data_IF_408209426690
#
_entry.id   IF_408209426690
#
_cell.length_a   1.000
_cell.length_b   1.000
_cell.length_c   1.000
_cell.angle_alpha   90.00
_cell.angle_beta   90.00
_cell.angle_gamma   90.00
#
_symmetry.space_group_name_H-M   'P 1'
#
loop_
_entity.id
_entity.type
_entity.pdbx_description
1 polymer ?
#
# COMPACT_ATOMS: atom_id res chain seq x y z
N UNK A 1 -18.18 8.08 7.76
CA UNK A 1 -17.76 8.22 6.16
C UNK A 1 -17.70 9.76 5.80
N UNK A 2 -16.81 10.65 5.78
CA UNK A 2 -17.20 11.87 5.49
C UNK A 2 -16.93 12.38 4.44
N UNK A 3 -18.13 13.33 3.67
CA UNK A 3 -18.04 13.61 2.00
C UNK A 3 -16.91 13.74 1.62
N UNK A 4 -15.83 14.66 2.41
CA UNK A 4 -14.75 14.81 1.83
C UNK A 4 -13.86 14.00 0.98
N UNK A 5 -14.13 12.64 2.00
CA UNK A 5 -13.07 11.30 1.51
C UNK A 5 -13.68 11.00 -0.22
N UNK A 6 -14.98 11.27 0.53
CA UNK A 6 -15.98 10.10 -1.57
C UNK A 6 -15.64 11.04 -2.42
N UNK A 7 -15.47 12.48 -1.88
CA UNK A 7 -15.37 13.33 -3.14
C UNK A 7 -14.04 13.61 -3.86
N UNK A 8 -13.04 13.29 -2.57
CA UNK A 8 -11.36 13.29 -3.20
C UNK A 8 -11.32 12.11 -3.82
N UNK A 9 -11.51 10.71 -3.21
CA UNK A 9 -11.69 9.56 -3.94
C UNK A 9 -11.78 9.59 -5.61
N UNK A 10 -13.68 10.21 -5.90
CA UNK A 10 -14.08 10.20 -7.14
C UNK A 10 -12.83 10.89 -8.49
N UNK A 11 -12.83 12.43 -7.77
CA UNK A 11 -11.57 13.18 -8.14
C UNK A 11 -10.02 12.78 -8.93
N UNK A 12 -9.81 11.21 -7.75
CA UNK A 12 -8.54 10.59 -8.07
C UNK A 12 -8.61 9.30 -9.24
N UNK A 13 -10.10 8.92 -8.89
CA UNK A 13 -10.02 8.24 -10.00
C UNK A 13 -10.78 8.61 -11.47
N UNK A 14 -11.72 9.23 -11.58
CA UNK A 14 -12.60 10.05 -12.42
C UNK A 14 -11.62 11.36 -13.34
N UNK A 15 -10.76 11.81 -12.56
CA UNK A 15 -9.93 13.36 -13.28
C UNK A 15 -8.65 13.39 -13.27
N UNK A 16 -7.65 12.24 -12.23
CA UNK A 16 -6.34 12.53 -12.52
C UNK A 16 -5.91 11.07 -12.52
N UNK A 17 -5.39 10.32 -13.66
CA UNK A 17 -4.45 9.36 -13.71
C UNK A 17 -3.63 8.49 -12.93
N UNK A 18 -3.12 9.88 -12.42
CA UNK A 18 -1.29 9.48 -11.59
C UNK A 18 -2.21 9.10 -10.13
N UNK A 19 -3.33 9.58 -9.66
CA UNK A 19 -4.02 9.59 -8.40
C UNK A 19 -4.56 8.28 -8.34
N UNK A 20 -5.42 7.82 -9.19
CA UNK A 20 -5.68 6.13 -9.68
C UNK A 20 -5.09 4.97 -8.84
N UNK A 21 -3.38 5.10 -8.93
CA UNK A 21 -2.45 4.05 -8.40
C UNK A 21 -2.77 3.81 -6.96
N UNK A 22 -2.53 5.54 -6.24
CA UNK A 22 -2.43 5.89 -4.93
C UNK A 22 -3.62 4.74 -4.17
N UNK A 23 -4.29 5.77 -4.46
CA UNK A 23 -6.30 5.61 -4.01
C UNK A 23 -6.02 3.36 -4.48
N UNK A 24 -5.62 2.97 -4.79
CA UNK A 24 -5.94 0.85 -5.20
C UNK A 24 -5.14 0.92 -4.15
N UNK A 25 -3.88 1.41 -3.81
CA UNK A 25 -2.69 1.14 -3.11
C UNK A 25 -3.49 1.05 -1.37
N UNK A 26 -4.04 2.56 -1.05
CA UNK A 26 -4.50 2.54 0.16
C UNK A 26 -5.59 1.71 0.27
N UNK A 27 -6.29 1.11 -0.22
CA UNK A 27 -7.68 0.20 -0.07
C UNK A 27 -7.03 -0.85 -0.17
N UNK A 28 -6.34 -0.75 -0.77
CA UNK A 28 -5.20 -2.81 -0.69
C UNK A 28 -4.69 -2.59 0.79
N UNK A 29 -3.83 -1.50 1.10
CA UNK A 29 -3.95 -1.66 2.68
C UNK A 29 -4.55 -1.73 3.49
N UNK A 30 -5.93 -1.02 3.59
CA UNK A 30 -7.28 -1.13 4.71
C UNK A 30 -7.93 -2.51 4.45
N UNK A 31 -7.98 -3.23 3.60
CA UNK A 31 -8.24 -4.60 3.12
C UNK A 31 -7.31 -5.74 4.05
N UNK A 32 -5.84 -5.40 3.77
CA UNK A 32 -4.56 -5.93 4.85
C UNK A 32 -4.55 -5.80 5.98
N UNK A 33 -5.26 -4.77 6.52
CA UNK A 33 -5.31 -4.14 7.91
C UNK A 33 -6.56 -5.55 8.62
N UNK A 34 -7.33 -6.16 7.84
CA UNK A 34 -8.39 -6.41 8.33
C UNK A 34 -8.35 -7.98 8.32
N UNK A 35 -6.83 -8.90 7.86
CA UNK A 35 -6.72 -9.89 7.85
C UNK A 35 -6.22 -10.34 9.31
N UNK A 36 -7.16 -11.34 9.43
CA UNK A 36 -6.74 -12.67 11.32
C UNK A 36 -5.79 -12.92 10.98
N UNK A 37 -5.83 -13.81 9.60
CA UNK A 37 -4.85 -14.81 9.78
C UNK A 37 -3.21 -14.52 9.51
N UNK A 38 -2.05 -15.41 9.22
CA UNK A 38 -0.94 -14.96 9.53
C UNK A 38 -0.38 -15.36 8.10
N UNK A 39 -0.97 -16.34 7.67
CA UNK A 39 -0.68 -16.75 6.59
C UNK A 39 -0.85 -15.69 5.36
N UNK A 40 -2.20 -15.36 5.25
CA UNK A 40 -3.11 -15.19 4.19
C UNK A 40 -2.40 -13.55 4.36
N UNK A 41 -2.37 -13.01 5.32
CA UNK A 41 -1.30 -11.48 5.76
C UNK A 41 -0.24 -11.18 5.04
N UNK A 42 0.83 -12.34 5.17
CA UNK A 42 1.84 -12.80 4.46
C UNK A 42 1.65 -12.54 3.34
N UNK A 43 1.10 -13.99 2.71
CA UNK A 43 0.76 -13.76 0.88
C UNK A 43 -0.06 -12.33 0.68
N UNK A 44 -0.89 -11.62 1.32
CA UNK A 44 -1.13 -10.35 0.55
C UNK A 44 -0.40 -9.43 0.70
N UNK A 45 0.92 -9.13 2.06
CA UNK A 45 1.46 -8.44 1.89
C UNK A 45 2.84 -8.24 0.84
N UNK A 46 3.02 -9.59 0.64
CA UNK A 46 3.98 -9.50 -1.00
C UNK A 46 3.02 -9.18 -2.27
N UNK A 47 1.98 -9.49 -2.37
CA UNK A 47 1.62 -9.10 -3.23
C UNK A 47 1.12 -7.40 -3.41
N UNK A 48 0.84 -7.02 -2.56
CA UNK A 48 0.64 -5.63 -2.33
C UNK A 48 2.18 -4.86 -2.75
N UNK A 49 3.20 -5.58 -2.06
CA UNK A 49 4.79 -5.05 -2.02
C UNK A 49 5.20 -5.04 -3.87
N UNK A 50 4.76 -6.24 -4.25
CA UNK A 50 4.78 -6.06 -5.86
C UNK A 50 4.18 -5.14 -6.86
N UNK A 51 3.04 -5.53 -6.73
CA UNK A 51 2.22 -4.38 -7.71
C UNK A 51 2.02 -2.93 -7.68
N UNK A 52 2.57 -2.44 -5.98
CA UNK A 52 2.95 -0.98 -5.75
C UNK A 52 4.63 -0.64 -5.34
N UNK A 53 5.05 -1.32 -4.57
CA UNK A 53 5.97 -1.06 -4.47
C UNK A 53 7.53 -0.65 -5.13
N UNK A 54 7.42 -2.55 -5.20
CA UNK A 54 8.38 -2.86 -6.70
C UNK A 54 8.25 -2.01 -7.80
N UNK A 55 7.17 -2.39 -8.51
CA UNK A 55 6.27 -1.06 -9.62
C UNK A 55 6.96 -0.01 -9.95
N UNK A 56 6.98 0.92 -8.49
CA UNK A 56 7.28 2.23 -8.60
C UNK A 56 8.53 2.37 -8.59
N UNK A 57 9.12 1.35 -7.54
CA UNK A 57 11.11 1.52 -7.50
C UNK A 57 11.43 1.01 -8.83
N UNK A 58 10.66 0.68 -10.17
CA UNK A 58 10.95 0.05 -11.24
C UNK A 58 11.04 1.15 -12.41
N UNK A 59 9.22 2.19 -11.73
CA UNK A 59 9.09 3.32 -12.82
C UNK A 59 9.90 4.33 -12.74
N UNK A 60 10.59 4.62 -11.78
CA UNK A 60 11.29 6.15 -10.82
C UNK A 60 9.78 7.17 -11.18
N UNK A 61 8.57 6.99 -11.01
CA UNK A 61 7.76 8.20 -11.41
C UNK A 61 7.35 8.54 -10.29
N UNK A 62 6.95 7.75 -8.61
CA UNK A 62 6.47 8.45 -7.75
C UNK A 62 7.32 7.45 -6.65
N UNK A 63 8.17 8.10 -6.58
CA UNK A 63 9.30 7.43 -5.65
C UNK A 63 8.92 7.37 -3.98
N UNK A 64 8.08 6.07 -3.44
CA UNK A 64 8.51 5.95 -1.84
C UNK A 64 9.55 6.64 -1.45
N UNK A 65 9.65 6.58 0.06
CA UNK A 65 10.59 7.33 0.89
C UNK A 65 11.82 5.76 1.10
N UNK A 66 13.53 6.17 0.53
CA UNK A 66 13.96 5.15 1.22
C UNK A 66 13.52 4.32 2.72
N UNK A 67 13.62 5.10 3.66
CA UNK A 67 13.01 4.61 4.92
C UNK A 67 12.06 3.76 4.53
N UNK A 68 10.52 3.94 3.97
CA UNK A 68 9.52 3.39 4.30
C UNK A 68 9.72 2.54 3.48
N UNK A 69 10.29 1.85 2.28
CA UNK A 69 10.49 1.03 1.46
C UNK A 69 11.55 -0.12 2.24
N UNK A 70 12.40 -0.09 3.20
CA UNK A 70 13.23 -0.69 3.50
C UNK A 70 12.83 -1.42 5.16
N UNK A 71 11.58 -0.15 5.84
CA UNK A 71 11.09 -0.77 6.76
C UNK A 71 10.42 -2.18 6.28
N UNK A 72 9.21 -1.75 5.09
CA UNK A 72 9.15 -2.93 4.55
C UNK A 72 9.80 -4.08 4.24
N UNK A 73 10.60 -3.80 3.48
CA UNK A 73 11.70 -5.10 3.33
C UNK A 73 11.88 -5.81 4.15
N UNK A 74 12.67 -5.03 5.42
CA UNK A 74 13.44 -6.16 6.63
C UNK A 74 12.09 -6.75 6.99
N UNK A 75 10.81 -5.90 7.61
CA UNK A 75 9.73 -7.07 8.17
C UNK A 75 9.21 -8.26 7.12
N UNK A 76 9.58 -8.09 6.36
CA UNK A 76 8.85 -9.00 4.92
C UNK A 76 9.89 -10.66 5.15
N UNK A 77 11.24 -9.83 4.56
CA UNK A 77 11.82 -10.85 4.65
C UNK A 77 12.33 -11.76 6.27
N UNK A 78 11.92 -10.78 7.32
CA UNK A 78 11.92 -11.70 8.14
C UNK A 78 10.22 -12.50 8.70
N UNK A 79 9.40 -12.25 7.83
CA UNK A 79 8.16 -13.03 7.86
C UNK A 79 7.54 -12.49 8.69
N UNK A 80 7.60 -11.25 9.43
CA UNK A 80 7.26 -10.21 10.41
C UNK A 80 5.93 -9.37 9.89
N UNK A 81 4.83 -9.84 9.84
CA UNK A 81 3.69 -9.34 8.84
C UNK A 81 2.83 -9.00 9.96
N UNK A 82 2.62 -7.47 10.80
CA UNK A 82 1.39 -6.72 11.25
C UNK A 82 0.63 -5.97 10.67
N UNK A 83 -0.46 -6.21 11.18
CA UNK A 83 -1.73 -5.06 10.89
C UNK A 83 -1.05 -3.85 10.21
N UNK A 84 0.02 -2.93 11.04
CA UNK A 84 0.03 -2.13 10.44
C UNK A 84 1.69 -1.97 9.58
N UNK A 85 1.84 -3.16 9.03
CA UNK A 85 3.35 -2.95 8.42
C UNK A 85 3.56 -2.22 7.39
N UNK A 86 2.10 -1.34 6.69
CA UNK A 86 2.84 -0.48 5.35
C UNK A 86 2.47 1.09 6.37
N UNK A 87 2.31 1.33 7.63
CA UNK A 87 2.14 2.54 8.27
C UNK A 87 3.47 3.02 8.99
N UNK A 88 4.34 3.87 8.18
CA UNK A 88 5.51 4.97 8.99
C UNK A 88 5.45 5.53 9.73
N UNK A 89 5.56 5.50 10.70
CA UNK A 89 5.42 6.47 11.45
C UNK A 89 6.80 7.86 11.78
#
# INVERSE_FOLDING_TARGET
>A
MEPGFLLFKDFCLNEINEAVPQVKFYEEIKEYEKLDNEEDRLCRSRQIYDAYIMKELLSCSHPFSKQAVEHVQSHLSKKQVTSTLFQVR
#
